data_IF_509147421293
#
_entry.id   IF_509147421293
#
_cell.length_a   1.000
_cell.length_b   1.000
_cell.length_c   1.000
_cell.angle_alpha   90.00
_cell.angle_beta   90.00
_cell.angle_gamma   90.00
#
_symmetry.space_group_name_H-M   'P 1'
#
loop_
_entity.id
_entity.type
_entity.pdbx_description
1 polymer ?
2 branched ?
3 water ?
#
# COMPACT_ATOMS: atom_id res chain seq x y z
N UNK A 4 -21.69 -3.07 -5.92
CA UNK A 4 -20.84 -2.63 -4.78
C UNK A 4 -19.60 -1.90 -5.25
N UNK A 5 -19.77 -0.61 -5.52
CA UNK A 5 -18.73 0.24 -6.11
C UNK A 5 -17.46 0.40 -5.29
N UNK A 6 -16.32 0.44 -5.98
CA UNK A 6 -15.06 0.92 -5.39
C UNK A 6 -15.28 2.28 -4.75
N UNK A 7 -14.56 2.52 -3.66
CA UNK A 7 -14.63 3.76 -2.90
C UNK A 7 -13.84 4.89 -3.56
N UNK A 8 -12.84 4.54 -4.35
CA UNK A 8 -11.88 5.50 -4.92
C UNK A 8 -12.27 6.08 -6.27
N UNK A 9 -12.09 5.27 -7.32
CA UNK A 9 -12.47 5.62 -8.69
C UNK A 9 -11.77 6.83 -9.29
N UNK A 10 -10.53 7.09 -8.89
CA UNK A 10 -9.81 8.26 -9.40
C UNK A 10 -9.70 8.31 -10.93
N UNK A 11 -9.51 7.14 -11.56
CA UNK A 11 -9.10 7.08 -12.97
C UNK A 11 -10.11 7.64 -13.95
N UNK A 12 -11.39 7.57 -13.59
CA UNK A 12 -12.46 8.03 -14.46
C UNK A 12 -12.50 9.54 -14.64
N UNK A 13 -11.85 10.29 -13.75
CA UNK A 13 -11.78 11.75 -13.88
C UNK A 13 -10.33 12.27 -13.91
N UNK A 14 -9.40 11.39 -14.27
CA UNK A 14 -7.99 11.78 -14.38
C UNK A 14 -7.45 11.38 -15.74
N UNK A 15 -6.26 11.90 -16.08
CA UNK A 15 -5.54 11.51 -17.29
C UNK A 15 -4.04 11.73 -17.06
N UNK A 16 -3.22 11.30 -18.01
CA UNK A 16 -1.75 11.35 -17.87
C UNK A 16 -1.31 10.77 -16.52
N UNK A 17 -1.87 9.61 -16.20
CA UNK A 17 -1.57 8.89 -14.97
C UNK A 17 -0.20 8.25 -15.12
N UNK A 18 0.68 8.43 -14.13
CA UNK A 18 2.04 7.91 -14.22
C UNK A 18 2.65 7.70 -12.84
N UNK A 19 3.85 7.10 -12.82
CA UNK A 19 4.60 6.86 -11.57
C UNK A 19 5.96 7.57 -11.54
N UNK A 20 6.36 7.98 -10.35
CA UNK A 20 7.66 8.56 -10.10
C UNK A 20 8.12 7.91 -8.79
N UNK A 21 8.75 6.74 -8.92
CA UNK A 21 9.00 5.88 -7.77
C UNK A 21 7.69 5.23 -7.35
N UNK A 22 7.42 5.22 -6.05
CA UNK A 22 6.14 4.72 -5.55
C UNK A 22 5.04 5.80 -5.52
N UNK A 23 5.31 6.95 -6.13
CA UNK A 23 4.36 8.07 -6.17
C UNK A 23 3.46 7.99 -7.39
N UNK A 24 2.16 8.09 -7.18
CA UNK A 24 1.22 8.17 -8.28
C UNK A 24 0.96 9.64 -8.63
N UNK A 25 1.10 9.98 -9.91
CA UNK A 25 0.79 11.33 -10.37
C UNK A 25 -0.27 11.28 -11.48
N UNK A 26 -1.15 12.27 -11.50
CA UNK A 26 -2.20 12.35 -12.51
C UNK A 26 -2.62 13.80 -12.74
N UNK A 27 -3.15 14.07 -13.93
CA UNK A 27 -3.89 15.29 -14.17
C UNK A 27 -5.37 15.03 -13.83
N UNK A 28 -5.82 15.61 -12.71
CA UNK A 28 -7.16 15.36 -12.18
C UNK A 28 -8.15 16.49 -12.44
N UNK A 29 -9.38 16.10 -12.78
CA UNK A 29 -10.44 17.05 -13.02
C UNK A 29 -10.88 17.71 -11.73
N UNK A 30 -11.05 19.02 -11.79
CA UNK A 30 -11.50 19.81 -10.64
C UNK A 30 -13.02 19.96 -10.62
N UNK A 31 -13.53 20.45 -9.50
CA UNK A 31 -14.91 20.89 -9.42
C UNK A 31 -15.20 22.05 -10.38
N UNK A 32 -14.25 22.97 -10.54
CA UNK A 32 -14.52 24.16 -11.36
C UNK A 32 -14.36 23.94 -12.87
N UNK A 33 -14.16 22.69 -13.28
CA UNK A 33 -13.96 22.38 -14.68
C UNK A 33 -12.51 22.39 -15.16
N UNK A 34 -11.61 22.96 -14.38
CA UNK A 34 -10.17 22.94 -14.69
C UNK A 34 -9.47 21.65 -14.27
N UNK A 35 -8.14 21.67 -14.32
CA UNK A 35 -7.31 20.52 -13.93
C UNK A 35 -6.31 20.90 -12.87
N UNK A 36 -6.02 19.93 -12.00
CA UNK A 36 -4.88 19.97 -11.12
C UNK A 36 -3.92 18.88 -11.60
N UNK A 37 -2.62 19.09 -11.38
CA UNK A 37 -1.63 18.00 -11.41
C UNK A 37 -1.35 17.58 -9.97
N UNK A 38 -1.56 16.30 -9.67
CA UNK A 38 -1.58 15.83 -8.29
C UNK A 38 -0.81 14.54 -8.11
N UNK A 39 -0.28 14.34 -6.90
CA UNK A 39 0.56 13.20 -6.58
C UNK A 39 0.08 12.54 -5.28
N UNK A 40 0.12 11.22 -5.21
CA UNK A 40 -0.11 10.53 -3.93
C UNK A 40 0.91 9.42 -3.76
N UNK A 41 1.51 9.34 -2.58
CA UNK A 41 2.53 8.33 -2.32
C UNK A 41 1.84 7.00 -2.04
N UNK A 42 1.97 6.06 -2.99
CA UNK A 42 1.39 4.73 -2.83
C UNK A 42 2.10 3.89 -1.76
N UNK A 43 3.35 4.25 -1.45
CA UNK A 43 4.12 3.61 -0.37
C UNK A 43 3.49 3.78 1.02
N UNK A 44 2.54 4.70 1.13
CA UNK A 44 1.83 4.94 2.38
C UNK A 44 0.63 4.01 2.60
N UNK A 45 0.08 3.49 1.51
CA UNK A 45 -1.20 2.78 1.56
C UNK A 45 -1.12 1.33 1.12
N UNK A 46 -0.06 1.00 0.39
CA UNK A 46 0.14 -0.34 -0.17
C UNK A 46 1.30 -1.09 0.47
N UNK A 47 1.02 -2.31 0.93
CA UNK A 47 2.07 -3.17 1.49
C UNK A 47 2.33 -4.38 0.62
N UNK A 48 3.51 -4.97 0.81
CA UNK A 48 3.83 -6.24 0.21
C UNK A 48 3.59 -7.32 1.26
N UNK A 49 2.51 -8.06 1.06
CA UNK A 49 2.17 -9.16 1.93
C UNK A 49 2.72 -10.44 1.33
N UNK A 50 4.00 -10.70 1.60
CA UNK A 50 4.68 -11.91 1.15
C UNK A 50 4.34 -12.23 -0.30
N UNK A 51 4.60 -11.28 -1.19
CA UNK A 51 4.38 -11.50 -2.62
C UNK A 51 3.10 -10.97 -3.23
N UNK A 52 2.33 -10.18 -2.49
CA UNK A 52 1.06 -9.66 -2.98
C UNK A 52 0.74 -8.28 -2.41
N UNK A 53 0.38 -7.35 -3.29
CA UNK A 53 -0.15 -6.04 -2.90
C UNK A 53 -1.29 -6.24 -1.92
N UNK A 54 -1.26 -5.47 -0.84
CA UNK A 54 -2.29 -5.47 0.14
C UNK A 54 -2.51 -4.02 0.53
N UNK A 55 -3.78 -3.59 0.55
CA UNK A 55 -4.19 -2.29 1.11
C UNK A 55 -4.05 -2.23 2.63
N UNK A 56 -2.87 -1.86 3.10
CA UNK A 56 -2.64 -1.65 4.51
C UNK A 56 -1.89 -0.34 4.61
N UNK A 57 -2.50 0.64 5.26
CA UNK A 57 -1.88 1.94 5.47
C UNK A 57 -0.81 1.90 6.56
N UNK A 58 0.24 2.70 6.40
CA UNK A 58 1.32 2.79 7.39
C UNK A 58 0.71 3.18 8.72
N UNK A 59 1.09 2.47 9.78
CA UNK A 59 0.46 2.65 11.09
C UNK A 59 1.21 1.94 12.21
N UNK A 60 0.73 2.13 13.44
CA UNK A 60 1.30 1.47 14.60
C UNK A 60 0.23 0.72 15.36
N UNK A 61 0.61 -0.43 15.90
CA UNK A 61 -0.27 -1.23 16.73
C UNK A 61 0.45 -1.49 18.05
N UNK A 62 -0.31 -1.51 19.15
CA UNK A 62 0.26 -1.77 20.48
C UNK A 62 0.00 -3.21 20.90
N UNK A 63 1.07 -3.92 21.24
CA UNK A 63 1.00 -5.33 21.64
C UNK A 63 0.30 -5.46 23.00
N UNK A 64 -0.67 -6.38 23.10
CA UNK A 64 -1.33 -6.68 24.37
C UNK A 64 -0.91 -8.04 24.90
N UNK A 65 -1.20 -8.26 26.18
CA UNK A 65 -0.95 -9.53 26.83
C UNK A 65 -1.60 -10.63 25.99
N UNK A 66 -0.80 -11.64 25.63
CA UNK A 66 -1.29 -12.80 24.88
C UNK A 66 -1.12 -12.77 23.36
N UNK A 67 -0.88 -11.58 22.80
CA UNK A 67 -0.58 -11.44 21.36
C UNK A 67 0.65 -12.24 20.98
N UNK A 68 0.70 -12.64 19.70
CA UNK A 68 1.91 -13.17 19.05
C UNK A 68 2.03 -12.40 17.73
N UNK A 69 3.17 -12.50 17.06
CA UNK A 69 3.35 -11.83 15.76
C UNK A 69 2.43 -12.39 14.67
N UNK A 70 2.21 -13.71 14.68
CA UNK A 70 1.25 -14.35 13.78
C UNK A 70 -0.15 -13.75 14.00
N UNK A 71 -0.55 -13.61 15.27
CA UNK A 71 -1.85 -13.02 15.60
C UNK A 71 -1.98 -11.60 15.05
N UNK A 72 -0.95 -10.78 15.28
CA UNK A 72 -0.98 -9.38 14.84
C UNK A 72 -0.96 -9.28 13.33
N UNK A 73 -0.13 -10.11 12.69
CA UNK A 73 -0.10 -10.22 11.24
C UNK A 73 -1.45 -10.64 10.68
N UNK A 74 -2.12 -11.58 11.35
CA UNK A 74 -3.45 -12.02 10.95
C UNK A 74 -4.44 -10.86 11.04
N UNK A 75 -4.48 -10.21 12.20
CA UNK A 75 -5.41 -9.10 12.47
C UNK A 75 -5.32 -7.93 11.49
N UNK A 76 -4.12 -7.68 10.96
CA UNK A 76 -3.87 -6.47 10.18
C UNK A 76 -3.41 -6.71 8.74
N UNK A 77 -3.63 -7.93 8.22
CA UNK A 77 -3.25 -8.30 6.84
C UNK A 77 -1.75 -8.12 6.53
N UNK A 78 -0.91 -8.33 7.53
CA UNK A 78 0.53 -8.19 7.35
C UNK A 78 1.25 -9.53 7.52
N UNK A 79 2.40 -9.67 6.86
CA UNK A 79 3.23 -10.86 6.99
C UNK A 79 4.10 -10.69 8.24
N UNK A 80 3.99 -11.63 9.17
CA UNK A 80 4.65 -11.50 10.47
C UNK A 80 6.17 -11.43 10.42
N UNK A 81 6.78 -12.06 9.41
CA UNK A 81 8.23 -11.99 9.20
C UNK A 81 8.69 -10.58 8.82
N UNK A 82 7.85 -9.87 8.06
CA UNK A 82 8.09 -8.47 7.69
C UNK A 82 7.98 -7.54 8.90
N UNK A 83 7.02 -7.83 9.78
CA UNK A 83 6.79 -7.06 11.00
C UNK A 83 8.00 -7.14 11.93
N UNK A 84 8.58 -8.33 12.04
CA UNK A 84 9.79 -8.53 12.86
C UNK A 84 11.01 -7.87 12.24
N UNK A 85 11.09 -7.91 10.91
CA UNK A 85 12.24 -7.34 10.19
C UNK A 85 12.18 -5.82 10.27
N UNK A 86 11.04 -5.27 9.88
CA UNK A 86 10.73 -3.84 9.98
C UNK A 86 10.91 -3.25 11.39
N UNK A 87 10.60 -4.03 12.42
CA UNK A 87 10.72 -3.57 13.81
C UNK A 87 11.98 -4.09 14.54
N UNK A 88 12.92 -4.61 13.75
CA UNK A 88 14.17 -5.21 14.24
C UNK A 88 14.00 -6.17 15.43
N UNK A 89 13.01 -7.04 15.34
CA UNK A 89 12.78 -8.07 16.34
C UNK A 89 13.59 -9.31 15.96
N UNK A 90 14.64 -9.59 16.73
CA UNK A 90 15.54 -10.72 16.41
C UNK A 90 14.89 -12.09 16.71
N UNK A 91 14.14 -12.17 17.81
CA UNK A 91 13.36 -13.36 18.14
C UNK A 91 11.87 -13.10 17.93
N UNK A 92 11.31 -13.65 16.86
CA UNK A 92 9.91 -13.38 16.51
C UNK A 92 8.90 -14.00 17.48
N UNK A 93 9.38 -14.90 18.34
CA UNK A 93 8.52 -15.52 19.35
C UNK A 93 8.42 -14.69 20.63
N UNK A 94 9.26 -13.66 20.75
CA UNK A 94 9.27 -12.82 21.94
C UNK A 94 8.88 -11.38 21.67
N UNK A 95 7.62 -11.06 21.95
CA UNK A 95 7.13 -9.69 21.97
C UNK A 95 6.48 -9.42 23.32
N UNK A 96 6.19 -8.15 23.59
CA UNK A 96 5.86 -7.71 24.94
C UNK A 96 4.70 -6.72 24.98
N UNK A 97 3.82 -6.84 26.01
CA UNK A 97 2.70 -5.90 26.11
C UNK A 97 3.21 -4.46 26.19
N UNK A 98 2.68 -3.60 25.33
CA UNK A 98 3.07 -2.19 25.35
C UNK A 98 4.09 -1.86 24.28
N UNK A 99 4.69 -2.89 23.70
CA UNK A 99 5.54 -2.74 22.53
C UNK A 99 4.75 -2.10 21.38
N UNK A 100 5.33 -1.08 20.77
CA UNK A 100 4.70 -0.39 19.64
C UNK A 100 5.38 -0.88 18.37
N UNK A 101 4.58 -1.33 17.40
CA UNK A 101 5.09 -1.91 16.17
C UNK A 101 4.61 -1.14 14.95
N UNK A 102 5.56 -0.81 14.08
CA UNK A 102 5.25 -0.20 12.79
C UNK A 102 4.73 -1.25 11.81
N UNK A 103 3.54 -1.02 11.28
CA UNK A 103 2.94 -1.94 10.30
C UNK A 103 2.41 -1.16 9.12
N UNK A 104 2.22 -1.85 8.00
CA UNK A 104 1.53 -1.30 6.84
C UNK A 104 2.43 -0.56 5.88
N UNK A 105 1.87 -0.23 4.72
CA UNK A 105 2.58 0.45 3.65
C UNK A 105 3.83 -0.27 3.22
N UNK A 106 4.77 0.49 2.67
CA UNK A 106 6.14 0.05 2.47
C UNK A 106 6.41 -0.96 1.35
N UNK A 107 5.44 -1.16 0.45
CA UNK A 107 5.60 -2.17 -0.61
C UNK A 107 6.88 -1.96 -1.40
N UNK A 108 7.29 -0.69 -1.52
CA UNK A 108 8.33 -0.23 -2.46
C UNK A 108 9.70 -0.85 -2.23
N UNK A 109 10.06 -1.02 -0.96
CA UNK A 109 11.38 -1.51 -0.63
C UNK A 109 11.52 -3.04 -0.76
N UNK A 110 10.42 -3.71 -1.15
CA UNK A 110 10.48 -5.13 -1.54
C UNK A 110 9.86 -5.35 -2.94
N UNK A 111 9.92 -4.30 -3.77
CA UNK A 111 9.34 -4.29 -5.13
C UNK A 111 10.38 -3.95 -6.23
N UNK A 112 10.12 -4.44 -7.45
CA UNK A 112 10.86 -4.09 -8.66
C UNK A 112 9.92 -4.25 -9.84
N UNK A 113 10.35 -3.81 -11.02
CA UNK A 113 9.52 -3.79 -12.24
C UNK A 113 8.16 -3.15 -11.96
N UNK A 114 8.17 -2.05 -11.20
CA UNK A 114 6.95 -1.39 -10.77
C UNK A 114 6.46 -0.57 -11.96
N UNK A 115 5.20 -0.76 -12.35
CA UNK A 115 4.64 -0.02 -13.49
C UNK A 115 3.12 -0.01 -13.51
N UNK A 116 2.57 0.85 -14.35
CA UNK A 116 1.13 0.94 -14.53
C UNK A 116 0.72 0.22 -15.79
N UNK A 117 -0.39 -0.51 -15.69
CA UNK A 117 -0.96 -1.18 -16.85
C UNK A 117 -2.44 -0.82 -16.91
N UNK A 118 -3.10 -1.16 -18.01
CA UNK A 118 -4.54 -0.95 -18.13
C UNK A 118 -4.87 0.54 -17.99
N UNK A 119 -4.14 1.37 -18.74
CA UNK A 119 -4.38 2.81 -18.81
C UNK A 119 -4.13 3.59 -17.53
N UNK A 120 -3.41 2.99 -16.58
CA UNK A 120 -3.16 3.62 -15.27
C UNK A 120 -4.03 3.13 -14.12
N UNK A 121 -4.97 2.25 -14.42
CA UNK A 121 -5.93 1.75 -13.43
C UNK A 121 -5.32 0.68 -12.52
N UNK A 122 -4.29 -0.01 -12.99
CA UNK A 122 -3.72 -1.12 -12.22
C UNK A 122 -2.25 -0.86 -11.94
N UNK A 123 -1.81 -1.16 -10.72
CA UNK A 123 -0.39 -1.17 -10.38
C UNK A 123 0.16 -2.59 -10.47
N UNK A 124 1.25 -2.75 -11.21
CA UNK A 124 1.90 -4.05 -11.35
C UNK A 124 3.32 -3.97 -10.81
N UNK A 125 3.81 -5.09 -10.28
CA UNK A 125 5.17 -5.21 -9.78
C UNK A 125 5.51 -6.63 -9.35
N UNK A 126 6.79 -6.96 -9.46
CA UNK A 126 7.36 -8.13 -8.84
C UNK A 126 7.64 -7.78 -7.38
N UNK A 127 7.06 -8.58 -6.49
CA UNK A 127 7.15 -8.37 -5.05
C UNK A 127 7.89 -9.53 -4.41
N UNK A 128 8.87 -9.24 -3.57
CA UNK A 128 9.58 -10.30 -2.88
C UNK A 128 8.63 -11.04 -1.95
N UNK A 129 8.66 -12.36 -2.05
CA UNK A 129 8.07 -13.22 -1.03
C UNK A 129 9.20 -14.08 -0.48
N UNK A 130 8.93 -14.86 0.56
CA UNK A 130 9.95 -15.74 1.15
C UNK A 130 10.17 -16.96 0.26
N UNK A 131 11.20 -16.90 -0.58
CA UNK A 131 11.43 -17.93 -1.60
C UNK A 131 11.50 -17.45 -3.05
N UNK A 132 11.17 -16.20 -3.32
CA UNK A 132 11.28 -15.67 -4.69
C UNK A 132 10.63 -14.32 -4.96
N UNK A 133 10.26 -14.11 -6.22
CA UNK A 133 9.56 -12.89 -6.65
C UNK A 133 8.26 -13.26 -7.36
N UNK A 134 7.19 -12.57 -7.00
CA UNK A 134 5.87 -12.86 -7.52
C UNK A 134 5.28 -11.63 -8.22
N UNK A 135 4.88 -11.80 -9.48
CA UNK A 135 4.18 -10.72 -10.20
C UNK A 135 2.80 -10.56 -9.58
N UNK A 136 2.52 -9.35 -9.09
CA UNK A 136 1.27 -9.03 -8.41
C UNK A 136 0.68 -7.75 -9.02
N UNK A 137 -0.65 -7.67 -9.04
CA UNK A 137 -1.39 -6.55 -9.62
C UNK A 137 -2.47 -6.11 -8.64
N UNK A 138 -2.76 -4.81 -8.61
CA UNK A 138 -3.79 -4.29 -7.71
C UNK A 138 -4.56 -3.17 -8.41
N UNK A 139 -5.88 -3.19 -8.28
CA UNK A 139 -6.73 -2.14 -8.87
C UNK A 139 -6.70 -0.87 -8.03
N UNK A 140 -5.98 0.14 -8.50
CA UNK A 140 -5.81 1.38 -7.73
C UNK A 140 -7.12 2.07 -7.36
N UNK A 141 -8.05 2.09 -8.32
CA UNK A 141 -9.43 2.59 -8.13
C UNK A 141 -10.15 2.08 -6.89
N UNK A 142 -9.72 0.93 -6.38
CA UNK A 142 -10.32 0.36 -5.18
C UNK A 142 -10.26 1.36 -4.03
N UNK A 143 -9.11 2.04 -3.88
CA UNK A 143 -8.90 2.97 -2.77
C UNK A 143 -8.28 4.33 -3.15
N UNK A 144 -8.07 4.59 -4.44
CA UNK A 144 -7.56 5.91 -4.84
C UNK A 144 -8.66 6.74 -5.47
N UNK A 145 -8.91 7.92 -4.90
CA UNK A 145 -9.96 8.81 -5.38
C UNK A 145 -9.44 10.17 -5.83
N UNK A 146 -10.16 10.79 -6.76
CA UNK A 146 -9.95 12.18 -7.09
C UNK A 146 -11.00 13.03 -6.37
N UNK A 147 -10.53 13.99 -5.58
CA UNK A 147 -11.36 14.87 -4.77
C UNK A 147 -11.01 16.31 -5.13
N UNK A 148 -11.82 16.92 -6.00
CA UNK A 148 -11.55 18.26 -6.52
C UNK A 148 -10.09 18.45 -6.97
N UNK A 149 -9.59 17.56 -7.82
CA UNK A 149 -8.24 17.66 -8.33
C UNK A 149 -7.13 17.06 -7.49
N UNK A 150 -7.47 16.52 -6.32
CA UNK A 150 -6.48 15.93 -5.39
C UNK A 150 -6.61 14.41 -5.25
N UNK A 151 -5.54 13.69 -5.60
CA UNK A 151 -5.50 12.25 -5.37
C UNK A 151 -5.49 11.95 -3.88
N UNK A 152 -6.42 11.10 -3.46
CA UNK A 152 -6.62 10.80 -2.05
C UNK A 152 -6.81 9.30 -1.83
N UNK A 153 -6.51 8.86 -0.62
CA UNK A 153 -6.88 7.54 -0.17
C UNK A 153 -8.29 7.60 0.42
N UNK A 154 -9.09 6.58 0.14
CA UNK A 154 -10.38 6.38 0.81
C UNK A 154 -10.78 4.91 0.84
X LIG B 1 3.91 -19.16 17.91
X LIG B 1 4.31 -17.72 18.12
X LIG B 1 4.93 -17.60 19.48
X LIG B 1 4.07 -18.19 20.59
X LIG B 1 3.55 -19.55 20.17
X LIG B 1 2.48 -20.04 21.09
X LIG B 1 4.90 -16.22 16.29
X LIG B 1 5.93 -15.80 15.33
X LIG B 1 5.16 -17.27 17.05
X LIG B 1 3.31 -19.26 16.63
X LIG B 1 5.02 -16.23 19.76
X LIG B 1 4.81 -18.29 21.81
X LIG B 1 2.97 -19.47 18.90
X LIG B 1 1.37 -19.17 21.00
X LIG B 1 3.88 -15.60 16.39
X LIG B 2 4.34 -17.39 22.90
X LIG B 2 4.86 -17.69 24.33
X LIG B 2 4.66 -16.60 25.38
X LIG B 2 4.97 -15.17 24.90
X LIG B 2 4.27 -15.00 23.57
X LIG B 2 4.54 -13.70 22.82
X LIG B 2 4.88 -20.04 24.76
X LIG B 2 4.19 -21.16 25.44
X LIG B 2 4.29 -18.88 24.89
X LIG B 2 5.43 -16.94 26.51
X LIG B 2 4.65 -14.16 25.85
X LIG B 2 4.70 -16.03 22.70
X LIG B 2 5.90 -13.32 22.72
X LIG B 2 5.91 -20.18 24.15
X LIG B 3 5.70 -13.25 26.33
X LIG B 3 4.85 -12.10 26.87
X LIG B 3 5.68 -11.17 27.74
X LIG B 3 6.56 -11.94 28.70
X LIG B 3 7.33 -13.04 28.00
X LIG B 3 8.14 -13.90 28.94
X LIG B 3 2.92 -11.29 25.58
X LIG B 3 2.55 -10.56 24.34
X LIG B 3 4.21 -11.41 25.76
X LIG B 3 4.88 -10.30 28.49
X LIG B 3 7.52 -11.06 29.25
X LIG B 3 6.41 -13.88 27.37
X LIG B 3 7.33 -14.80 29.70
X LIG B 3 2.10 -11.68 26.37
#
# INVERSE_FOLDING_TARGET
>A
GSHGNYAGNFSGSSRDICLDGARLRAECRRGDGGYSTSVIDLNRYLSNDNGHFRWVSTATVTVQQGDTLRDIGRRFDCDFHEIARRNNIQNEDLIYPGQVLQVGGNFWDSARDVRLVDGGKVLEAELRYSGGWNRSRIYLDEHIGNRNGELIHC
>B hetero
1 NAG C1 C2 C3 C4 C5 C6 C7 C8 N2 O1 O3 O4 O5 O6 O7
2 NAG C1 C2 C3 C4 C5 C6 C7 C8 N2 O3 O4 O5 O6 O7
3 NAG C1 C2 C3 C4 C5 C6 C7 C8 N2 O3 O4 O5 O6 O7
#
